data_IF_795918304665
#
_entry.id   IF_795918304665
#
_cell.length_a   1.000
_cell.length_b   1.000
_cell.length_c   1.000
_cell.angle_alpha   90.00
_cell.angle_beta   90.00
_cell.angle_gamma   90.00
#
_symmetry.space_group_name_H-M   'P 1'
#
loop_
_entity.id
_entity.type
_entity.pdbx_description
1 polymer ?
#
# COMPACT_ATOMS: atom_id res chain seq x y z
N UNK A 1 -6.46 -4.46 -13.89
CA UNK A 1 -7.10 -3.49 -14.63
C UNK A 1 -7.81 -2.41 -13.64
N UNK A 2 -8.52 -2.93 -12.91
CA UNK A 2 -9.63 -2.25 -12.23
C UNK A 2 -9.18 -0.87 -11.35
N UNK A 3 -8.05 -0.74 -10.66
CA UNK A 3 -7.42 0.31 -9.50
C UNK A 3 -6.49 1.35 -10.78
N UNK A 4 -6.36 0.95 -11.79
CA UNK A 4 -5.52 1.59 -12.37
C UNK A 4 -6.73 2.68 -13.26
N UNK A 5 -8.20 2.91 -12.83
CA UNK A 5 -8.80 3.73 -13.78
C UNK A 5 -10.17 4.29 -12.52
N UNK A 6 -9.90 5.48 -12.87
CA UNK A 6 -11.22 6.68 -12.24
C UNK A 6 -12.18 7.27 -12.46
N UNK A 7 -12.98 7.66 -11.96
CA UNK A 7 -14.14 8.84 -12.52
C UNK A 7 -12.83 9.91 -13.06
N UNK A 8 -13.19 10.87 -14.48
CA UNK A 8 -12.50 12.19 -14.53
C UNK A 8 -13.07 13.31 -13.73
N UNK A 9 -12.33 13.64 -12.94
CA UNK A 9 -12.90 15.19 -12.18
C UNK A 9 -11.47 16.18 -12.22
N UNK A 10 -10.64 15.95 -13.07
CA UNK A 10 -9.42 16.95 -13.77
C UNK A 10 -9.92 18.54 -13.57
N UNK A 11 -11.33 18.56 -13.90
CA UNK A 11 -12.31 19.87 -14.00
C UNK A 11 -11.95 20.46 -11.95
N UNK A 12 -11.84 19.81 -11.26
CA UNK A 12 -11.51 19.91 -9.99
C UNK A 12 -10.59 19.94 -9.02
N UNK A 13 -10.48 20.72 -7.96
CA UNK A 13 -9.45 20.92 -7.21
C UNK A 13 -9.04 19.68 -6.50
N UNK A 14 -8.39 18.89 -6.17
CA UNK A 14 -7.95 17.89 -6.01
C UNK A 14 -8.93 16.95 -4.46
N UNK A 15 -8.91 17.83 -3.72
CA UNK A 15 -9.74 17.76 -2.40
C UNK A 15 -11.20 18.06 -2.56
N UNK A 16 -11.69 18.36 -3.46
CA UNK A 16 -12.99 18.79 -4.13
C UNK A 16 -13.57 17.65 -4.51
N UNK A 17 -12.78 16.39 -5.23
CA UNK A 17 -13.57 15.86 -5.63
C UNK A 17 -14.13 14.63 -4.62
N UNK A 18 -15.52 13.90 -4.85
CA UNK A 18 -15.95 13.20 -4.22
C UNK A 18 -15.36 11.71 -4.51
N UNK A 19 -15.46 10.54 -3.12
CA UNK A 19 -15.59 9.50 -3.66
C UNK A 19 -16.32 8.56 -4.76
N UNK A 20 -16.75 8.29 -5.37
CA UNK A 20 -17.37 7.90 -6.58
C UNK A 20 -17.29 6.38 -7.46
N UNK A 21 -18.00 5.48 -6.81
CA UNK A 21 -18.34 4.26 -6.99
C UNK A 21 -18.97 4.15 -8.45
N UNK A 22 -18.21 4.45 -9.81
CA UNK A 22 -18.64 4.22 -10.73
C UNK A 22 -17.79 3.86 -11.95
N UNK A 23 -18.06 2.87 -11.67
CA UNK A 23 -17.16 1.78 -12.94
C UNK A 23 -17.17 1.91 -14.38
N UNK A 24 -18.55 2.32 -14.83
CA UNK A 24 -18.84 2.36 -16.38
C UNK A 24 -18.73 3.89 -16.74
N UNK A 25 -17.98 5.28 -15.73
CA UNK A 25 -17.56 6.67 -16.39
C UNK A 25 -16.12 6.29 -15.42
N UNK A 26 -14.99 5.43 -15.16
CA UNK A 26 -13.90 5.26 -14.73
C UNK A 26 -13.11 5.27 -16.08
N UNK A 27 -13.17 6.33 -16.82
CA UNK A 27 -12.13 6.47 -18.01
C UNK A 27 -10.87 7.14 -17.95
N UNK A 28 -10.57 7.88 -16.89
CA UNK A 28 -9.09 8.46 -16.72
C UNK A 28 -8.04 7.85 -15.91
N UNK A 29 -7.08 7.14 -16.50
CA UNK A 29 -6.11 5.92 -15.26
C UNK A 29 -5.28 5.37 -16.49
N UNK A 30 -4.62 4.27 -16.35
CA UNK A 30 -3.43 3.58 -17.60
C UNK A 30 -2.87 3.22 -16.23
N UNK A 31 -1.79 2.64 -16.48
CA UNK A 31 -0.57 1.29 -16.08
C UNK A 31 0.45 1.19 -16.46
N UNK A 32 1.76 0.90 -16.17
CA UNK A 32 2.83 0.48 -16.78
C UNK A 32 3.13 -1.14 -17.28
N UNK A 33 3.05 -1.38 -18.37
CA UNK A 33 3.15 -2.84 -18.16
C UNK A 33 4.97 -3.01 -17.75
N UNK A 34 4.82 -4.57 -17.57
CA UNK A 34 6.69 -4.97 -17.16
C UNK A 34 7.45 -4.41 -17.71
N UNK A 35 7.26 -4.64 -19.59
CA UNK A 35 8.04 -4.18 -20.27
C UNK A 35 8.25 -2.49 -20.35
N UNK A 36 7.14 -2.04 -20.02
CA UNK A 36 7.62 -0.64 -19.60
C UNK A 36 8.46 -0.05 -18.88
N UNK A 37 7.89 -0.47 -17.76
CA UNK A 37 9.29 -0.78 -16.34
C UNK A 37 10.52 -0.88 -16.93
N UNK A 38 10.63 -2.14 -17.20
CA UNK A 38 12.10 -2.47 -17.53
C UNK A 38 13.06 -1.34 -18.54
N UNK A 39 11.83 -0.87 -19.72
CA UNK A 39 12.47 0.41 -20.30
C UNK A 39 13.13 1.21 -20.15
N UNK A 40 11.85 1.86 -18.69
CA UNK A 40 12.05 2.86 -18.25
C UNK A 40 13.65 2.44 -17.30
N UNK A 41 13.76 1.82 -16.20
CA UNK A 41 14.74 1.28 -15.65
C UNK A 41 15.87 1.04 -16.18
N UNK A 42 16.14 0.42 -17.46
CA UNK A 42 16.88 0.71 -18.13
C UNK A 42 17.64 1.80 -18.73
N UNK A 43 16.99 2.35 -19.23
CA UNK A 43 17.02 3.99 -19.60
C UNK A 43 17.58 5.07 -18.56
N UNK A 44 17.09 5.13 -17.03
CA UNK A 44 17.48 5.30 -15.29
C UNK A 44 19.33 4.67 -15.27
N UNK A 45 19.35 3.79 -15.55
CA UNK A 45 20.53 2.69 -15.08
C UNK A 45 21.34 3.75 -16.48
N UNK A 46 21.63 3.89 -17.92
CA UNK A 46 22.41 4.12 -18.83
C UNK A 46 22.74 5.62 -17.98
N UNK A 47 22.05 6.30 -16.71
CA UNK A 47 22.45 7.69 -16.43
C UNK A 47 22.73 7.45 -15.03
N UNK A 48 23.42 6.33 -14.10
CA UNK A 48 23.73 6.23 -12.87
C UNK A 48 22.63 6.46 -12.14
N UNK A 49 21.36 6.44 -12.47
CA UNK A 49 19.99 6.62 -11.47
C UNK A 49 19.48 5.35 -11.16
N UNK A 50 19.34 5.04 -10.04
CA UNK A 50 18.85 3.75 -9.16
C UNK A 50 16.73 4.53 -9.51
N UNK A 51 16.07 3.28 -9.97
CA UNK A 51 14.84 3.64 -9.39
C UNK A 51 14.55 2.95 -8.33
N UNK A 52 13.71 3.29 -7.04
CA UNK A 52 13.46 2.85 -5.98
C UNK A 52 11.61 2.93 -6.55
N UNK A 53 11.19 1.61 -6.43
CA UNK A 53 9.92 1.22 -6.13
C UNK A 53 9.42 1.89 -4.95
N UNK A 54 7.44 2.03 -4.51
CA UNK A 54 6.79 2.31 -4.05
C UNK A 54 5.51 1.47 -4.01
N UNK A 55 4.99 0.88 -3.09
CA UNK A 55 3.75 0.53 -2.96
C UNK A 55 3.45 0.55 -1.63
N UNK A 56 2.72 1.74 -1.51
CA UNK A 56 1.71 2.33 -0.45
C UNK A 56 1.54 0.83 0.33
N UNK A 57 1.37 0.87 1.79
CA UNK A 57 0.57 0.25 3.34
C UNK A 57 0.58 0.64 3.96
N UNK A 58 0.21 0.06 4.76
CA UNK A 58 -1.46 -0.27 4.59
C UNK A 58 -2.80 0.44 4.19
N UNK A 59 -2.24 2.25 4.32
CA UNK A 59 -3.15 2.83 4.05
C UNK A 59 -2.62 3.20 2.25
N UNK A 60 -3.65 4.49 1.49
CA UNK A 60 -3.32 4.43 0.74
C UNK A 60 -4.15 3.30 -0.67
N UNK A 61 -4.75 2.63 -0.13
CA UNK A 61 -4.93 1.11 -0.77
C UNK A 61 -6.00 1.01 -1.69
N UNK A 62 -6.69 2.17 -1.62
CA UNK A 62 -8.54 2.21 -2.24
C UNK A 62 -7.81 1.42 -3.15
N UNK A 63 -7.17 1.99 -4.30
CA UNK A 63 -7.52 1.65 -5.73
C UNK A 63 -7.18 0.13 -5.92
N UNK A 64 -6.09 -0.59 -5.04
CA UNK A 64 -6.08 -1.97 -4.70
C UNK A 64 -7.67 -2.65 -3.87
N UNK A 65 -8.16 -1.76 -3.53
CA UNK A 65 -9.08 -2.82 -2.57
C UNK A 65 -10.29 -2.67 -3.56
N UNK A 66 -10.18 -1.47 -4.87
CA UNK A 66 -11.42 -1.06 -5.58
C UNK A 66 -11.59 -2.72 -6.36
N UNK A 67 -10.05 -3.45 -6.74
CA UNK A 67 -10.12 -4.45 -7.40
C UNK A 67 -10.44 -5.58 -6.79
N UNK A 68 -10.13 -5.30 -5.71
CA UNK A 68 -9.75 -6.46 -4.57
C UNK A 68 -10.45 -6.39 -3.10
N UNK A 69 -11.90 -6.56 -2.96
CA UNK A 69 -12.36 -5.36 -1.70
C UNK A 69 -12.16 -6.76 -0.75
N UNK A 70 -12.23 -7.94 -0.60
CA UNK A 70 -12.09 -8.60 0.52
C UNK A 70 -10.65 -8.87 0.89
N UNK A 71 -10.06 -7.68 0.57
CA UNK A 71 -8.66 -7.40 1.44
C UNK A 71 -9.29 -6.79 2.45
N UNK A 72 -10.47 -5.61 2.33
CA UNK A 72 -10.52 -5.13 3.17
C UNK A 72 -11.16 -5.04 4.56
N UNK A 73 -11.12 -4.27 5.64
CA UNK A 73 -11.88 -4.90 7.18
C UNK A 73 -13.08 -5.15 6.65
N UNK A 74 -14.47 -4.35 5.51
CA UNK A 74 -15.56 -4.68 5.59
C UNK A 74 -16.13 -5.42 4.37
N UNK A 75 -15.17 -5.56 3.36
CA UNK A 75 -15.19 -6.12 2.09
C UNK A 75 -15.82 -5.16 1.35
N UNK A 76 -16.26 -3.92 1.51
CA UNK A 76 -17.12 -2.81 0.61
C UNK A 76 -16.48 -3.13 -0.85
N UNK A 77 -17.03 -2.54 -2.01
CA UNK A 77 -15.84 -1.89 -3.15
C UNK A 77 -16.36 -0.14 -2.82
N UNK A 78 -15.48 0.40 -2.42
CA UNK A 78 -15.78 2.31 -2.75
C UNK A 78 -15.35 2.76 -3.85
N UNK A 79 -14.81 1.70 -4.73
CA UNK A 79 -14.43 2.43 -6.21
C UNK A 79 -13.22 3.11 -5.85
N UNK A 80 -12.26 3.63 -7.03
CA UNK A 80 -10.91 4.29 -7.03
C UNK A 80 -11.20 6.05 -7.02
N UNK A 81 -10.46 6.15 -5.51
CA UNK A 81 -11.33 7.36 -5.32
C UNK A 81 -10.51 8.48 -6.55
N UNK A 82 -11.07 9.75 -6.66
CA UNK A 82 -10.63 10.64 -8.17
C UNK A 82 -9.98 11.94 -7.46
N UNK A 83 -9.70 11.92 -6.12
CA UNK A 83 -9.10 12.38 -5.79
C UNK A 83 -8.81 12.51 -4.15
N UNK A 84 -8.27 13.44 -3.49
CA UNK A 84 -7.63 13.21 -1.99
C UNK A 84 -9.19 12.83 -1.04
N UNK A 85 -8.60 11.69 -0.09
CA UNK A 85 -9.32 10.94 0.74
C UNK A 85 -9.07 11.17 2.10
N UNK A 86 -9.95 11.93 3.07
CA UNK A 86 -9.59 11.60 4.42
C UNK A 86 -10.68 12.20 5.45
N UNK A 87 -10.71 11.41 6.51
CA UNK A 87 -9.85 10.46 6.65
C UNK A 87 -9.78 9.15 5.94
N UNK A 88 -7.96 8.39 6.36
CA UNK A 88 -7.99 8.00 5.46
C UNK A 88 -8.43 6.27 6.30
N UNK A 89 -9.53 5.71 6.34
CA UNK A 89 -10.50 4.40 6.96
C UNK A 89 -10.45 3.14 6.05
N UNK A 90 -10.42 3.37 4.95
CA UNK A 90 -10.21 1.87 3.58
C UNK A 90 -9.35 1.65 3.75
N UNK A 91 -8.36 0.89 4.43
CA UNK A 91 -7.07 0.61 4.31
C UNK A 91 -7.31 -0.73 4.82
N UNK A 92 -5.65 -2.00 3.98
CA UNK A 92 -5.95 -3.03 3.98
C UNK A 92 -6.68 -4.00 5.49
N UNK A 93 -6.68 -4.74 5.31
CA UNK A 93 -7.08 -5.56 7.20
C UNK A 93 -5.94 -6.50 7.37
N UNK A 94 -5.65 -5.65 8.29
CA UNK A 94 -4.27 -6.33 8.80
C UNK A 94 -3.83 -7.60 9.40
N UNK A 95 -5.50 -7.97 9.99
CA UNK A 95 -5.83 -9.23 10.76
C UNK A 95 -6.06 -10.24 9.75
N UNK A 96 -6.31 -10.24 8.23
CA UNK A 96 -6.78 -11.08 7.13
C UNK A 96 -5.33 -11.50 6.54
N UNK A 97 -5.19 -13.11 6.81
CA UNK A 97 -3.96 -12.97 6.61
C UNK A 97 -3.54 -12.97 4.43
N UNK A 98 -4.72 -13.54 4.37
CA UNK A 98 -4.47 -12.53 2.26
C UNK A 98 -4.13 -11.44 1.93
N UNK A 99 -3.93 -10.57 2.99
CA UNK A 99 -3.48 -9.64 2.27
C UNK A 99 -2.08 -9.46 2.28
N UNK A 100 -1.29 -10.06 3.41
CA UNK A 100 0.06 -10.74 2.78
C UNK A 100 0.44 -11.52 2.40
N UNK A 101 -0.50 -12.49 1.63
CA UNK A 101 -0.43 -13.23 0.67
C UNK A 101 -0.46 -12.18 -0.81
N UNK A 102 -1.32 -11.46 -0.30
CA UNK A 102 -1.30 -10.39 -1.76
C UNK A 102 -0.10 -9.64 -2.06
N UNK A 103 0.24 -9.09 -1.24
CA UNK A 103 1.57 -7.72 -0.83
C UNK A 103 2.17 -8.68 -1.23
N UNK A 104 3.02 -10.06 -0.36
CA UNK A 104 3.99 -10.31 -0.79
C UNK A 104 4.20 -10.96 -2.63
N UNK A 105 3.04 -11.24 -2.73
CA UNK A 105 3.42 -11.80 -4.41
C UNK A 105 3.00 -10.41 -5.25
N UNK A 106 3.02 -9.06 -4.87
CA UNK A 106 3.07 -7.89 -5.63
C UNK A 106 4.60 -7.67 -5.28
N UNK A 107 4.85 -7.67 -4.09
CA UNK A 107 6.59 -7.46 -3.79
C UNK A 107 7.28 -7.76 -4.88
N UNK A 108 6.83 -9.64 -4.84
CA UNK A 108 8.02 -10.21 -5.62
C UNK A 108 7.95 -9.87 -6.96
N UNK A 109 7.16 -9.61 -7.61
CA UNK A 109 6.86 -9.26 -8.98
C UNK A 109 7.72 -8.13 -9.26
N UNK A 110 7.46 -6.66 -8.08
CA UNK A 110 8.08 -5.73 -8.09
C UNK A 110 9.80 -5.28 -8.17
N UNK A 111 10.08 -6.28 -6.87
CA UNK A 111 11.45 -6.79 -6.80
C UNK A 111 12.20 -7.60 -8.35
N UNK A 112 11.73 -8.55 -8.86
CA UNK A 112 11.94 -8.89 -10.51
C UNK A 112 12.27 -7.72 -11.72
N UNK A 113 10.77 -6.42 -11.21
CA UNK A 113 11.24 -5.47 -12.23
C UNK A 113 12.56 -4.47 -11.68
N UNK A 114 12.38 -4.26 -10.57
CA UNK A 114 13.74 -3.05 -9.99
C UNK A 114 14.76 -3.68 -9.04
N UNK A 115 15.69 -3.36 -9.43
CA UNK A 115 17.27 -3.87 -9.43
C UNK A 115 17.41 -3.20 -8.17
N UNK A 116 16.83 -2.00 -7.76
CA UNK A 116 17.35 -0.87 -6.52
C UNK A 116 17.31 -2.45 -4.99
N UNK A 117 18.51 -2.20 -4.57
CA UNK A 117 17.88 -2.88 -3.07
C UNK A 117 17.04 -1.92 -2.07
N UNK A 118 16.34 -0.97 -2.35
CA UNK A 118 15.85 -0.24 -1.36
C UNK A 118 14.16 -0.37 -2.43
N UNK A 119 13.06 -0.64 -1.02
CA UNK A 119 11.62 -0.95 -1.70
C UNK A 119 10.83 0.37 -0.71
N UNK A 120 10.92 0.89 -1.40
CA UNK A 120 9.40 1.94 -0.28
C UNK A 120 7.73 1.17 -0.15
N UNK A 121 7.64 1.06 0.94
CA UNK A 121 6.07 0.40 1.23
C UNK A 121 5.34 2.15 2.17
N UNK A 122 5.63 3.07 1.94
CA UNK A 122 4.58 3.76 2.60
C UNK A 122 4.76 3.90 4.31
N UNK A 123 3.34 3.29 4.24
CA UNK A 123 3.37 3.09 6.11
C UNK A 123 2.92 4.40 6.95
N UNK A 124 2.37 5.60 6.11
CA UNK A 124 1.57 7.07 6.74
C UNK A 124 -0.09 7.01 6.51
N UNK A 125 -0.19 7.36 7.73
CA UNK A 125 -2.19 8.25 7.67
C UNK A 125 -3.01 7.32 7.69
N UNK A 126 -2.68 6.15 7.99
CA UNK A 126 -3.68 4.56 8.39
C UNK A 126 -4.47 5.36 9.44
N UNK A 127 -5.70 5.19 9.15
CA UNK A 127 -6.99 5.80 10.31
C UNK A 127 -7.31 3.97 10.91
N UNK A 128 -7.19 3.84 11.81
CA UNK A 128 -7.38 2.60 12.47
C UNK A 128 -8.92 2.70 12.86
N UNK A 129 -9.73 3.36 12.66
CA UNK A 129 -10.93 3.50 12.93
C UNK A 129 -11.59 2.13 12.64
N UNK A 130 -11.79 1.44 11.42
CA UNK A 130 -12.16 -0.02 10.58
C UNK A 130 -10.93 -1.07 11.43
N UNK A 131 -9.98 -0.87 12.06
CA UNK A 131 -9.25 -2.07 12.42
C UNK A 131 -9.72 -2.37 13.72
N UNK A 132 -10.36 -1.14 14.87
CA UNK A 132 -11.01 -0.87 16.05
C UNK A 132 -12.29 -2.16 16.19
N UNK A 133 -13.15 -1.69 14.73
CA UNK A 133 -14.53 -2.50 14.53
C UNK A 133 -14.16 -4.03 14.07
N UNK A 134 -12.90 -4.57 13.47
CA UNK A 134 -12.79 -5.54 12.59
C UNK A 134 -12.39 -6.52 13.80
N UNK A 135 -13.34 -7.43 13.82
CA UNK A 135 -12.80 -8.68 14.46
C UNK A 135 -11.85 -9.57 13.84
N UNK A 136 -11.60 -9.47 12.75
CA UNK A 136 -9.83 -10.05 12.90
C UNK A 136 -8.67 -9.34 13.10
N UNK A 137 -8.80 -8.28 12.80
CA UNK A 137 -7.45 -7.16 13.55
C UNK A 137 -7.87 -7.29 15.10
N UNK A 138 -8.96 -7.31 15.64
CA UNK A 138 -8.95 -8.04 17.03
C UNK A 138 -8.40 -9.03 17.45
N UNK A 139 -8.85 -9.95 17.02
CA UNK A 139 -8.36 -11.69 17.09
C UNK A 139 -6.37 -11.43 16.74
N UNK A 140 -6.18 -10.63 15.71
CA UNK A 140 -4.48 -10.78 15.98
C UNK A 140 -4.34 -9.93 16.62
N UNK A 141 -4.38 -8.78 17.28
CA UNK A 141 -4.37 -8.03 18.58
C UNK A 141 -3.88 -9.17 19.69
N UNK A 142 -5.01 -10.08 20.18
CA UNK A 142 -4.98 -11.09 21.17
C UNK A 142 -4.34 -11.91 21.04
N UNK A 143 -3.91 -12.47 19.78
CA UNK A 143 -3.35 -13.43 19.40
C UNK A 143 -1.52 -13.34 19.17
N UNK A 144 -1.16 -12.71 18.89
CA UNK A 144 -0.10 -12.12 18.89
C UNK A 144 0.40 -11.04 19.79
N UNK A 145 -0.27 -10.87 21.00
CA UNK A 145 0.06 -10.29 22.54
C UNK A 145 -0.16 -8.46 22.13
N UNK A 146 -0.35 -8.12 21.00
CA UNK A 146 -0.22 -6.27 20.72
C UNK A 146 -1.11 -5.56 21.90
N UNK A 147 -1.01 -4.35 22.18
CA UNK A 147 -1.61 -3.40 23.09
C UNK A 147 -3.04 -3.43 22.38
N UNK A 148 -2.76 -2.95 21.03
CA UNK A 148 -4.03 -1.84 20.70
C UNK A 148 -3.80 -2.12 18.87
N UNK A 149 -4.41 -1.07 17.95
CA UNK A 149 -4.26 -0.85 16.74
C UNK A 149 -3.24 -0.22 16.00
N UNK A 150 -2.11 0.54 16.79
CA UNK A 150 -0.74 1.03 16.71
C UNK A 150 0.48 0.01 16.70
N UNK A 151 0.36 -0.94 17.55
CA UNK A 151 0.78 -1.81 17.75
C UNK A 151 0.88 -3.11 16.08
N UNK A 152 -0.61 -2.86 16.14
CA UNK A 152 -1.18 -4.05 14.97
C UNK A 152 -0.66 -3.57 13.26
N UNK A 153 -0.28 -1.91 13.29
CA UNK A 153 0.52 -1.69 12.20
C UNK A 153 1.65 -1.74 12.40
N UNK A 154 2.27 -1.76 13.31
CA UNK A 154 4.32 -2.27 13.89
C UNK A 154 4.15 -3.64 13.32
N UNK A 155 3.14 -4.60 13.70
CA UNK A 155 3.59 -6.30 13.45
C UNK A 155 3.24 -5.71 11.86
N UNK A 156 2.21 -5.17 11.05
CA UNK A 156 2.17 -5.18 9.63
C UNK A 156 3.54 -4.56 8.75
N UNK A 157 3.75 -4.10 9.27
CA UNK A 157 5.28 -3.65 9.09
C UNK A 157 6.28 -4.32 9.40
N UNK A 158 6.52 -4.89 10.11
CA UNK A 158 7.50 -5.86 10.76
C UNK A 158 7.30 -7.17 9.89
N UNK A 159 6.15 -7.84 9.57
CA UNK A 159 6.04 -8.89 9.08
C UNK A 159 6.51 -8.63 6.89
N UNK A 160 5.97 -7.71 6.82
CA UNK A 160 6.39 -6.88 5.09
C UNK A 160 7.92 -6.89 5.21
N UNK A 161 8.70 -6.52 6.45
CA UNK A 161 10.12 -6.00 6.78
C UNK A 161 10.92 -7.15 6.48
N UNK A 162 10.62 -8.74 7.35
CA UNK A 162 11.06 -9.87 7.01
C UNK A 162 10.88 -10.05 6.11
N UNK A 163 10.26 -9.91 5.25
CA UNK A 163 9.88 -10.79 4.29
C UNK A 163 10.87 -9.66 3.01
N UNK A 164 10.99 -8.69 2.65
CA UNK A 164 11.88 -7.41 2.39
C UNK A 164 13.22 -8.38 2.43
N UNK A 165 13.96 -8.61 3.90
CA UNK A 165 15.08 -8.92 4.27
C UNK A 165 15.44 -10.13 3.59
N UNK A 166 14.27 -11.29 3.86
CA UNK A 166 14.56 -12.34 3.09
C UNK A 166 14.79 -12.53 1.51
N UNK A 167 14.60 -11.38 0.88
CA UNK A 167 14.86 -11.25 -0.28
C UNK A 167 15.56 -10.46 -0.59
N UNK A 168 16.51 -9.83 0.00
CA UNK A 168 18.10 -9.41 0.61
C UNK A 168 17.51 -7.46 0.15
N UNK A 169 16.21 -7.11 0.35
CA UNK A 169 15.76 -5.79 -0.15
C UNK A 169 15.58 -5.12 1.53
N UNK A 170 15.74 -3.59 1.60
CA UNK A 170 15.66 -2.30 2.72
C UNK A 170 14.53 -2.09 2.49
N UNK A 171 13.94 -2.61 3.36
CA UNK A 171 12.52 -1.50 3.92
C UNK A 171 12.79 0.16 3.49
N UNK A 172 11.97 0.94 3.16
CA UNK A 172 11.85 2.24 3.00
C UNK A 172 10.59 2.67 3.65
N UNK A 173 10.54 3.56 4.58
CA UNK A 173 8.84 4.11 4.67
C UNK A 173 8.70 5.14 5.31
N UNK A 174 7.79 6.23 5.14
CA UNK A 174 7.10 7.60 5.93
C UNK A 174 7.63 7.55 7.60
N UNK A 175 7.80 8.82 8.15
CA UNK A 175 8.05 8.63 9.51
C UNK A 175 7.49 7.87 9.98
N UNK A 176 5.94 7.72 9.99
CA UNK A 176 4.93 6.72 10.79
C UNK A 176 5.81 5.28 11.16
N UNK A 177 6.36 4.82 10.05
CA UNK A 177 6.87 3.92 10.27
C UNK A 177 8.12 3.81 11.91
N UNK A 178 7.91 4.67 12.05
CA UNK A 178 8.82 4.38 13.69
C UNK A 178 7.97 4.15 14.77
N UNK A 179 6.88 4.29 14.89
CA UNK A 179 5.69 4.51 15.85
C UNK A 179 5.91 2.64 16.75
N UNK A 180 6.48 1.77 15.97
CA UNK A 180 6.75 0.01 16.43
C UNK A 180 7.94 0.23 17.11
N UNK A 181 9.23 0.51 16.60
CA UNK A 181 10.22 0.10 16.36
C UNK A 181 10.53 0.05 15.17
N UNK A 182 12.07 0.10 14.79
CA UNK A 182 12.19 -0.42 13.41
C UNK A 182 13.06 -1.35 13.56
N UNK A 183 13.56 -2.71 12.53
CA UNK A 183 14.91 -3.29 12.69
C UNK A 183 15.81 -2.44 12.18
N UNK A 184 17.20 -2.88 12.75
CA UNK A 184 18.34 -1.83 12.26
C UNK A 184 18.82 -1.27 11.48
N UNK A 185 17.83 -1.86 9.77
CA UNK A 185 18.51 -1.62 8.52
C UNK A 185 17.56 -0.84 7.82
N UNK A 186 16.26 -0.51 8.78
CA UNK A 186 15.32 0.16 8.09
C UNK A 186 15.26 2.08 8.05
N UNK A 187 14.82 2.16 6.70
CA UNK A 187 15.13 3.75 6.00
C UNK A 187 13.92 5.00 6.24
N UNK A 188 14.17 5.86 7.07
CA UNK A 188 13.28 6.43 7.07
C UNK A 188 12.99 7.94 6.20
N UNK A 189 12.13 8.03 5.39
CA UNK A 189 12.18 9.42 4.27
C UNK A 189 10.58 10.29 4.96
N UNK A 190 11.77 11.35 5.14
CA UNK A 190 11.12 12.74 6.19
C UNK A 190 11.01 14.25 4.66
#
# INVERSE_FOLDING_TARGET
>A
EIGGWRVDMEDRHWNDRPLVNDPENATYGGFYTQELVRKVVAYAAQRNITIMPEIEMPAHAMAALAAYPELSCTGENLGTPPGGVWPITHIFCAGNDKVFDFIEDVLTEVMDLFPSQYIHIGGDEANKTNWKECPKCQKRIKKEGLKDEAELQSYFIHRIEAFLNEHNRILVGWDEILDGGLAPNAIVMS
#
